data_IF_877771764458
#
_entry.id   IF_877771764458
#
_cell.length_a   1.000
_cell.length_b   1.000
_cell.length_c   1.000
_cell.angle_alpha   90.00
_cell.angle_beta   90.00
_cell.angle_gamma   90.00
#
_symmetry.space_group_name_H-M   'P 1'
#
loop_
_entity.id
_entity.type
_entity.pdbx_description
1 polymer ?
#
# COMPACT_ATOMS: atom_id res chain seq x y z
N UNK A 1 2.63 1.05 1.50
CA UNK A 1 3.66 0.25 -0.21
C UNK A 1 2.60 -0.43 -0.72
N UNK A 2 2.29 -0.45 -2.09
CA UNK A 2 1.83 -1.52 -2.79
C UNK A 2 2.74 -1.90 -3.96
N UNK A 3 2.53 -3.81 -4.08
CA UNK A 3 2.95 -4.30 -4.39
C UNK A 3 2.06 -4.89 -5.65
N UNK A 4 2.67 -4.95 -7.25
CA UNK A 4 1.39 -5.45 -8.27
C UNK A 4 2.42 -5.74 -9.44
N UNK A 5 1.71 -6.26 -10.21
CA UNK A 5 2.68 -7.10 -11.08
C UNK A 5 1.80 -6.56 -12.50
N UNK A 6 2.84 -6.16 -13.65
CA UNK A 6 2.72 -6.19 -15.25
C UNK A 6 2.22 -7.21 -15.90
N UNK A 7 1.66 -7.00 -17.19
CA UNK A 7 0.92 -8.31 -17.90
C UNK A 7 2.54 -8.87 -18.51
N UNK A 8 3.34 -8.44 -18.28
CA UNK A 8 5.18 -8.81 -18.72
C UNK A 8 5.75 -9.97 -17.23
N UNK A 9 4.87 -9.35 -16.36
CA UNK A 9 5.47 -10.32 -14.98
C UNK A 9 6.79 -9.52 -14.34
N UNK A 10 6.46 -8.29 -14.65
CA UNK A 10 7.52 -7.07 -13.64
C UNK A 10 6.76 -6.60 -12.51
N UNK A 11 7.88 -6.94 -11.76
CA UNK A 11 6.89 -7.13 -10.07
C UNK A 11 7.05 -5.38 -9.95
N UNK A 12 6.24 -4.53 -9.75
CA UNK A 12 5.86 -2.87 -9.31
C UNK A 12 5.95 -2.58 -7.69
N UNK A 13 6.45 -1.63 -7.50
CA UNK A 13 6.47 -1.51 -5.97
C UNK A 13 6.48 -0.06 -5.83
N UNK A 14 5.59 0.48 -5.36
CA UNK A 14 5.30 1.92 -5.20
C UNK A 14 4.64 2.01 -4.04
N UNK A 15 5.00 3.43 -3.07
CA UNK A 15 4.32 4.20 -2.05
C UNK A 15 3.38 5.08 -2.45
N UNK A 16 2.27 5.14 -1.71
CA UNK A 16 1.12 6.00 -2.25
C UNK A 16 0.40 6.31 -0.58
N UNK A 17 0.56 7.50 -0.14
CA UNK A 17 0.03 8.46 0.63
C UNK A 17 -1.83 8.14 1.06
N UNK A 18 -1.76 8.49 -0.32
CA UNK A 18 -3.77 8.54 -0.03
C UNK A 18 -4.08 7.37 0.17
N UNK A 19 -4.00 6.54 1.36
CA UNK A 19 -4.33 5.60 1.93
C UNK A 19 -5.70 5.61 3.05
N UNK A 20 -6.69 5.02 2.83
CA UNK A 20 -7.59 4.44 3.96
C UNK A 20 -8.66 3.49 4.29
N UNK A 21 -8.81 3.08 5.44
CA UNK A 21 -9.92 2.06 5.24
C UNK A 21 -11.55 3.23 5.39
N UNK A 22 -12.39 2.07 4.27
CA UNK A 22 -13.58 2.26 3.84
C UNK A 22 -14.45 1.84 5.11
N UNK A 23 -13.95 0.37 4.86
CA UNK A 23 -15.46 -0.29 5.48
C UNK A 23 -14.54 -1.42 6.26
N UNK A 24 -15.67 -1.82 7.43
CA UNK A 24 -14.35 -3.26 8.02
C UNK A 24 -15.72 -4.75 7.85
N UNK A 25 -16.90 -3.95 6.64
CA UNK A 25 -17.88 -6.16 6.65
C UNK A 25 -18.44 -5.06 5.48
N UNK A 26 -18.23 -5.36 3.79
CA UNK A 26 -16.69 -5.84 4.01
C UNK A 26 -15.77 -5.64 3.89
N UNK A 27 -14.26 -5.95 4.46
CA UNK A 27 -13.27 -5.33 4.86
C UNK A 27 -12.65 -4.73 3.46
N UNK A 28 -13.12 -3.38 3.37
CA UNK A 28 -12.64 -2.76 1.70
C UNK A 28 -11.45 -1.42 2.39
N UNK A 29 -10.57 -1.25 1.95
CA UNK A 29 -9.56 -0.32 1.73
C UNK A 29 -9.50 0.83 0.66
N UNK A 30 -8.92 2.02 0.54
CA UNK A 30 -9.18 2.99 -0.24
C UNK A 30 -7.56 3.59 -0.54
N UNK A 31 -7.63 3.39 -1.74
CA UNK A 31 -6.06 4.06 -2.09
C UNK A 31 -6.41 5.02 -3.48
N UNK A 32 -5.74 6.17 -3.43
CA UNK A 32 -6.17 7.12 -4.29
C UNK A 32 -4.25 7.47 -5.16
N UNK A 33 -4.70 7.17 -6.41
CA UNK A 33 -3.03 7.16 -7.16
C UNK A 33 -3.02 8.31 -8.14
N UNK A 34 -2.64 9.37 -8.05
CA UNK A 34 -2.49 10.43 -8.69
C UNK A 34 -1.99 10.69 -10.02
N UNK A 35 -2.39 10.81 -11.11
CA UNK A 35 -1.76 11.09 -12.29
C UNK A 35 -0.94 11.98 -12.76
N UNK A 36 0.17 11.80 -13.71
CA UNK A 36 1.19 12.33 -14.29
C UNK A 36 0.99 12.33 -15.47
N UNK A 37 0.78 13.86 -15.89
CA UNK A 37 0.31 14.59 -17.30
C UNK A 37 -0.50 13.54 -17.98
N UNK A 38 -1.60 13.46 -16.97
CA UNK A 38 -3.30 12.35 -17.43
C UNK A 38 -2.84 10.88 -17.27
N UNK A 39 -1.45 10.37 -17.48
CA UNK A 39 -1.17 9.04 -17.49
C UNK A 39 -1.47 7.98 -16.01
N UNK A 40 -2.02 7.30 -16.20
CA UNK A 40 -2.36 6.50 -15.31
C UNK A 40 -0.68 5.28 -14.80
N UNK A 41 -0.91 5.63 -13.73
CA UNK A 41 0.75 4.83 -13.11
C UNK A 41 1.14 3.48 -12.87
N UNK A 42 2.06 2.99 -13.12
CA UNK A 42 1.79 1.64 -13.31
C UNK A 42 1.37 0.28 -12.23
N UNK A 43 1.23 0.96 -11.14
CA UNK A 43 0.52 0.19 -10.35
C UNK A 43 -1.39 0.24 -10.68
N UNK A 44 -1.67 1.48 -10.87
CA UNK A 44 -2.96 1.40 -11.37
C UNK A 44 -3.25 0.88 -12.66
N UNK A 45 -2.11 0.52 -13.78
CA UNK A 45 -2.15 -0.06 -15.10
C UNK A 45 -2.20 -1.60 -14.24
N UNK A 46 -1.81 -1.98 -13.65
CA UNK A 46 -1.29 -3.61 -13.25
C UNK A 46 -2.74 -3.45 -12.63
N UNK A 47 -3.26 -3.39 -11.50
CA UNK A 47 -4.14 -3.30 -10.79
C UNK A 47 -5.51 -3.78 -11.65
N UNK A 48 -5.45 -2.58 -12.56
CA UNK A 48 -6.58 -2.98 -13.22
C UNK A 48 -7.00 -3.61 -14.35
N UNK A 49 -5.50 -4.60 -15.02
CA UNK A 49 -5.06 -5.36 -15.47
C UNK A 49 -5.37 -6.77 -14.77
N UNK A 50 -4.43 -7.07 -13.72
CA UNK A 50 -4.81 -8.44 -12.64
C UNK A 50 -5.79 -8.36 -11.67
N UNK A 51 -6.42 -7.60 -11.04
CA UNK A 51 -7.35 -7.18 -10.18
C UNK A 51 -6.82 -7.33 -8.76
N UNK A 52 -5.74 -7.34 -8.79
CA UNK A 52 -5.07 -7.85 -7.13
C UNK A 52 -3.95 -7.05 -7.08
N UNK A 53 -3.58 -6.94 -5.91
CA UNK A 53 -2.52 -6.41 -5.62
C UNK A 53 -2.34 -7.04 -3.57
N UNK A 54 -0.81 -6.32 -3.31
CA UNK A 54 -0.57 -6.48 -1.90
C UNK A 54 -0.06 -5.12 -1.12
N UNK A 55 -1.29 -5.01 -0.24
CA UNK A 55 -0.50 -3.76 0.56
C UNK A 55 0.44 -4.18 1.47
N UNK A 56 1.18 -3.20 1.96
CA UNK A 56 2.40 -3.39 2.88
C UNK A 56 1.90 -2.07 3.91
N UNK A 57 2.03 -2.04 4.80
CA UNK A 57 2.47 -1.07 6.10
C UNK A 57 3.60 -0.70 6.32
N UNK A 58 4.16 0.55 6.06
CA UNK A 58 5.30 1.46 6.31
C UNK A 58 5.87 1.13 7.70
N UNK A 59 6.93 0.86 7.88
CA UNK A 59 7.09 0.90 9.45
C UNK A 59 8.94 1.89 9.30
N UNK A 60 9.28 1.84 10.69
CA UNK A 60 10.23 2.16 10.73
C UNK A 60 11.69 1.98 9.97
N UNK A 61 11.27 0.10 10.16
CA UNK A 61 12.59 -0.52 10.08
C UNK A 61 12.35 -0.87 8.28
N UNK A 62 11.53 -0.20 7.56
CA UNK A 62 11.18 -0.65 6.07
C UNK A 62 11.09 0.74 5.01
N UNK A 63 10.45 1.84 5.85
CA UNK A 63 10.84 2.93 5.67
C UNK A 63 11.81 3.28 4.57
N UNK A 64 12.89 3.56 4.93
CA UNK A 64 14.09 4.02 4.02
C UNK A 64 14.26 2.95 2.61
N UNK A 65 13.94 1.63 2.48
CA UNK A 65 13.67 0.79 0.96
C UNK A 65 12.48 1.70 0.71
N UNK A 66 11.14 1.79 1.29
CA UNK A 66 10.04 2.08 0.59
C UNK A 66 9.89 3.19 0.34
N UNK A 67 10.71 4.15 0.57
CA UNK A 67 11.12 5.41 0.07
C UNK A 67 12.27 5.30 -1.57
N UNK A 68 12.71 4.54 -1.67
CA UNK A 68 13.71 4.48 -2.79
C UNK A 68 12.08 3.95 -4.32
N UNK A 69 11.82 3.20 -3.28
CA UNK A 69 10.41 2.72 -4.45
C UNK A 69 9.88 4.26 -5.21
N UNK A 70 10.33 5.31 -4.37
CA UNK A 70 9.51 6.56 -5.56
C UNK A 70 10.32 6.80 -6.32
N UNK A 71 11.33 5.84 -6.82
CA UNK A 71 11.91 6.60 -8.04
C UNK A 71 10.98 6.31 -9.22
N UNK A 72 11.45 7.07 -9.93
CA UNK A 72 10.81 7.32 -11.45
C UNK A 72 11.79 6.47 -12.35
N UNK A 73 11.15 5.16 -12.44
CA UNK A 73 11.37 4.08 -13.51
C UNK A 73 10.76 4.02 -14.75
N UNK A 74 11.72 2.97 -15.90
CA UNK A 74 11.02 2.92 -17.17
C UNK A 74 10.12 2.18 -17.21
N UNK A 75 9.38 1.74 -18.08
CA UNK A 75 8.37 0.75 -18.43
C UNK A 75 9.35 -0.53 -18.24
N UNK A 76 8.78 -1.43 -17.93
CA UNK A 76 10.10 -2.98 -17.60
C UNK A 76 11.09 -3.01 -17.01
N UNK A 77 11.31 -2.12 -15.93
CA UNK A 77 11.97 -1.68 -15.02
C UNK A 77 11.20 -2.02 -13.46
N UNK A 78 11.91 -2.99 -12.40
CA UNK A 78 11.01 -3.15 -11.21
C UNK A 78 12.32 -2.03 -9.87
N UNK A 79 11.70 -1.44 -9.21
CA UNK A 79 11.83 -0.95 -8.15
C UNK A 79 12.54 -1.96 -7.19
N UNK A 80 12.29 -3.00 -7.41
CA UNK A 80 13.13 -3.86 -6.38
C UNK A 80 14.60 -3.92 -6.55
N UNK A 81 15.14 -3.67 -7.58
CA UNK A 81 16.81 -3.18 -7.63
C UNK A 81 17.28 -2.39 -7.21
N UNK A 82 16.53 -1.32 -6.22
CA UNK A 82 17.38 -0.17 -5.53
C UNK A 82 16.56 -0.81 -3.96
N UNK A 83 16.05 -1.59 -3.53
CA UNK A 83 16.22 -2.00 -2.44
C UNK A 83 16.20 -3.11 -1.59
N UNK A 84 16.19 -3.32 -0.30
CA UNK A 84 16.64 -4.95 0.29
C UNK A 84 15.46 -5.42 0.48
N UNK A 85 14.49 -5.24 -0.21
CA UNK A 85 13.14 -5.82 -0.06
C UNK A 85 13.34 -7.41 -0.49
N UNK A 86 12.75 -8.34 0.33
CA UNK A 86 12.45 -9.53 -0.16
C UNK A 86 11.18 -9.86 -0.77
N UNK A 87 10.95 -10.42 -2.25
CA UNK A 87 9.68 -11.38 -2.68
C UNK A 87 9.41 -12.63 -2.31
N UNK A 88 8.05 -12.54 -1.42
CA UNK A 88 7.79 -13.99 -0.78
C UNK A 88 6.47 -14.33 -1.62
N UNK A 89 5.63 -15.53 -1.51
CA UNK A 89 4.50 -15.65 -2.20
C UNK A 89 3.45 -15.01 -1.03
N UNK A 90 2.34 -14.92 -2.27
CA UNK A 90 1.09 -14.60 -1.29
C UNK A 90 -0.10 -15.73 -1.64
N UNK A 91 -0.96 -16.08 -0.29
CA UNK A 91 -2.17 -16.99 -0.40
C UNK A 91 -3.28 -16.87 -1.21
N UNK A 92 -3.66 -15.28 -1.31
CA UNK A 92 -5.22 -15.60 -1.87
C UNK A 92 -5.11 -14.94 -3.22
N UNK A 93 -3.93 -14.12 -3.56
CA UNK A 93 -3.30 -13.65 -4.68
C UNK A 93 -2.20 -14.06 -5.73
N UNK A 94 -1.82 -13.78 -6.81
CA UNK A 94 -0.87 -14.08 -7.56
C UNK A 94 0.39 -13.40 -7.55
N UNK A 95 -0.19 -11.59 -6.74
CA UNK A 95 1.24 -10.93 -6.71
C UNK A 95 2.38 -10.84 -5.43
N UNK A 96 3.34 -10.88 -5.74
CA UNK A 96 4.41 -11.08 -4.25
C UNK A 96 4.00 -10.29 -3.37
N UNK A 97 4.03 -11.22 -2.20
CA UNK A 97 4.08 -10.07 -0.67
C UNK A 97 5.59 -9.36 -0.58
N UNK A 98 6.34 -8.86 0.28
CA UNK A 98 7.64 -8.57 0.43
C UNK A 98 7.43 -8.31 2.26
N UNK A 99 8.50 -9.74 2.45
CA UNK A 99 9.08 -10.42 3.36
C UNK A 99 9.37 -9.34 4.86
N UNK A 100 9.69 -8.27 4.61
CA UNK A 100 9.84 -7.47 5.57
C UNK A 100 8.65 -6.73 5.89
N UNK A 101 7.52 -6.38 5.89
CA UNK A 101 6.70 -5.85 6.01
C UNK A 101 6.11 -6.67 6.82
N UNK A 102 5.54 -6.12 8.50
CA UNK A 102 5.27 -6.51 9.43
C UNK A 102 3.49 -6.90 9.40
N UNK A 103 2.71 -5.85 8.58
CA UNK A 103 1.49 -6.02 8.03
C UNK A 103 1.39 -6.07 6.33
N UNK A 104 0.59 -7.15 6.27
CA UNK A 104 0.14 -6.81 4.63
C UNK A 104 -1.26 -7.50 4.36
N UNK A 105 -1.73 -6.98 3.36
CA UNK A 105 -3.18 -6.93 3.32
C UNK A 105 -3.09 -7.73 1.54
N UNK A 106 -3.33 -9.06 1.33
CA UNK A 106 -3.98 -9.51 0.19
C UNK A 106 -5.06 -8.64 -0.54
N UNK A 107 -4.91 -8.30 -1.63
CA UNK A 107 -6.58 -7.22 -2.06
C UNK A 107 -6.74 -7.65 -3.23
N UNK A 108 -7.80 -7.72 -4.06
CA UNK A 108 -8.63 -7.66 -5.22
C UNK A 108 -9.56 -6.48 -5.62
N UNK A 109 -9.68 -5.96 -6.55
CA UNK A 109 -9.99 -4.31 -6.56
C UNK A 109 -11.73 -4.65 -6.62
N UNK A 110 -12.49 -4.14 -6.11
CA UNK A 110 -13.72 -3.87 -5.58
C UNK A 110 -14.35 -2.75 -5.99
N UNK A 111 -13.51 -1.51 -6.80
CA UNK A 111 -14.18 -0.41 -8.07
C UNK A 111 -13.14 0.50 -8.27
N UNK A 112 -12.91 0.97 -9.07
CA UNK A 112 -12.38 1.88 -9.98
C UNK A 112 -13.23 3.74 -9.79
N UNK A 113 -12.84 4.73 -9.21
CA UNK A 113 -13.35 5.93 -10.11
C UNK A 113 -12.05 6.81 -10.49
N UNK A 114 -12.39 7.17 -11.62
CA UNK A 114 -11.86 8.37 -12.26
C UNK A 114 -12.17 9.74 -11.42
N UNK A 115 -11.34 10.30 -10.67
CA UNK A 115 -11.67 12.06 -10.36
C UNK A 115 -11.03 12.79 -11.21
N UNK A 116 -12.47 13.36 -11.70
CA UNK A 116 -11.53 14.65 -12.66
C UNK A 116 -12.00 16.08 -11.93
N UNK A 117 -10.97 16.54 -12.23
CA UNK A 117 -11.31 18.43 -12.18
C UNK A 117 -10.72 18.70 -13.30
N UNK A 118 -11.16 19.99 -14.03
CA UNK A 118 -11.06 20.91 -14.69
C UNK A 118 -11.34 20.36 -15.94
N UNK A 119 -12.27 19.18 -16.47
CA UNK A 119 -12.20 18.69 -17.88
C UNK A 119 -10.84 17.53 -18.07
N UNK A 120 -10.17 17.30 -16.88
CA UNK A 120 -9.24 16.04 -16.80
C UNK A 120 -9.04 15.57 -15.59
N UNK A 121 -8.55 13.99 -15.79
CA UNK A 121 -8.25 13.01 -14.98
C UNK A 121 -7.37 13.67 -14.59
N UNK A 122 -7.35 13.79 -12.54
CA UNK A 122 -5.68 13.47 -11.97
C UNK A 122 -5.69 12.79 -11.12
N UNK A 123 -7.11 11.63 -10.88
CA UNK A 123 -6.64 10.37 -9.82
C UNK A 123 -7.53 9.63 -10.49
N UNK A 124 -6.75 7.92 -9.97
CA UNK A 124 -7.54 7.09 -9.62
C UNK A 124 -7.79 7.07 -8.36
N UNK A 125 -9.24 6.30 -8.20
CA UNK A 125 -9.31 6.27 -6.38
C UNK A 125 -10.26 4.75 -6.74
N UNK A 126 -9.15 3.58 -6.29
CA UNK A 126 -9.14 2.50 -6.01
C UNK A 126 -10.17 1.83 -4.89
N UNK A 127 -10.76 1.32 -4.82
CA UNK A 127 -11.82 0.60 -3.84
C UNK A 127 -11.54 -0.95 -3.89
N UNK A 128 -10.33 -1.29 -2.48
CA UNK A 128 -9.60 -2.74 -2.71
C UNK A 128 -9.96 -3.39 -1.85
N UNK A 129 -10.94 -4.76 -1.64
CA UNK A 129 -10.96 -5.60 -0.85
C UNK A 129 -10.03 -6.39 -0.64
N UNK A 130 -9.99 -6.42 0.80
CA UNK A 130 -9.17 -7.18 1.43
C UNK A 130 -9.66 -8.88 1.61
N UNK A 131 -8.53 -9.82 1.19
CA UNK A 131 -8.71 -11.16 1.13
C UNK A 131 -8.28 -12.41 1.87
N UNK A 132 -6.44 -11.41 2.47
CA UNK A 132 -6.01 -12.19 3.72
C UNK A 132 -5.13 -11.19 4.32
N UNK A 133 -5.16 -11.19 5.74
CA UNK A 133 -4.55 -10.37 6.62
C UNK A 133 -3.30 -10.99 7.28
N UNK A 134 -1.92 -10.93 7.02
CA UNK A 134 -0.67 -10.96 7.51
C UNK A 134 -0.39 -10.21 8.50
N UNK A 135 -0.14 -10.56 9.93
CA UNK A 135 0.46 -9.69 10.95
C UNK A 135 1.39 -10.79 11.84
N UNK A 136 2.42 -10.26 11.80
CA UNK A 136 3.85 -10.32 12.57
C UNK A 136 3.13 -10.92 13.96
N UNK A 137 3.89 -12.06 14.64
CA UNK A 137 3.01 -12.35 15.85
C UNK A 137 3.44 -11.62 17.02
N UNK A 138 4.74 -11.31 16.94
CA UNK A 138 5.35 -10.24 17.49
C UNK A 138 4.74 -9.12 17.75
N UNK A 139 3.78 -8.54 17.02
CA UNK A 139 3.64 -7.02 17.18
C UNK A 139 1.94 -7.87 17.57
N UNK A 140 0.86 -9.02 17.60
CA UNK A 140 0.14 -9.27 17.92
C UNK A 140 -1.10 -9.66 18.80
N UNK A 141 -0.99 -9.52 20.19
CA UNK A 141 -1.51 -9.73 21.37
C UNK A 141 -3.05 -9.55 21.67
N UNK A 142 -3.46 -10.27 22.12
CA UNK A 142 -4.86 -10.50 22.78
C UNK A 142 -6.05 -9.60 21.57
N UNK A 143 -5.92 -9.96 20.69
CA UNK A 143 -6.63 -9.24 19.12
C UNK A 143 -6.01 -8.07 18.47
N UNK A 144 -5.66 -7.50 19.20
CA UNK A 144 -4.50 -5.88 19.20
C UNK A 144 -3.57 -6.09 18.62
N UNK A 145 -3.22 -5.27 17.39
CA UNK A 145 -1.72 -4.67 17.22
C UNK A 145 -1.25 -3.88 17.90
N UNK A 146 0.12 -4.63 19.11
CA UNK A 146 1.12 -3.46 19.31
C UNK A 146 1.54 -2.30 18.53
N UNK A 147 1.20 -0.99 18.52
CA UNK A 147 1.30 0.25 17.84
C UNK A 147 2.98 0.46 18.05
N UNK A 148 3.52 0.51 19.41
CA UNK A 148 5.16 0.42 19.39
C UNK A 148 6.02 -0.14 18.63
N UNK A 149 5.84 -1.71 18.83
CA UNK A 149 6.04 -2.53 18.27
C UNK A 149 6.29 -2.86 16.01
N UNK A 150 4.98 -2.42 15.92
CA UNK A 150 5.04 -1.84 14.94
C UNK A 150 5.47 -0.57 14.03
N UNK A 151 5.45 0.25 15.01
CA UNK A 151 6.00 1.19 14.56
C UNK A 151 5.74 2.14 13.32
N UNK A 152 4.56 2.02 13.05
CA UNK A 152 3.96 2.70 11.80
C UNK A 152 4.80 4.39 11.18
N UNK A 153 5.05 4.30 10.42
CA UNK A 153 5.61 5.54 9.45
C UNK A 153 4.58 6.29 9.08
N UNK A 154 4.32 7.86 9.23
CA UNK A 154 3.39 8.81 8.64
C UNK A 154 4.48 9.38 7.39
N UNK A 155 3.94 9.30 6.13
CA UNK A 155 4.31 10.33 5.35
C UNK A 155 3.68 11.88 5.60
N UNK A 156 4.11 13.03 5.70
CA UNK A 156 3.80 13.74 5.85
C UNK A 156 4.25 14.86 4.35
N UNK A 157 4.12 16.41 4.28
CA UNK A 157 4.59 16.90 3.45
C UNK A 157 5.70 16.74 3.04
N UNK A 158 6.19 17.01 1.22
CA UNK A 158 7.83 17.22 1.06
C UNK A 158 8.49 15.64 1.31
N UNK A 159 9.76 15.94 1.84
CA UNK A 159 10.72 14.90 1.89
C UNK A 159 10.42 14.25 3.98
N UNK A 160 9.81 14.75 4.86
CA UNK A 160 9.09 14.22 5.83
C UNK A 160 8.21 12.94 5.95
N UNK A 161 8.97 12.37 7.14
CA UNK A 161 8.09 11.56 7.86
C UNK A 161 7.67 11.38 9.23
N UNK A 162 7.25 11.29 9.86
CA UNK A 162 6.98 11.06 11.28
C UNK A 162 6.48 9.78 11.97
N UNK A 163 6.64 9.15 12.81
CA UNK A 163 6.26 8.36 13.99
C UNK A 163 4.91 8.29 14.71
N UNK A 164 4.63 7.62 15.01
CA UNK A 164 3.22 7.66 16.26
C UNK A 164 3.77 8.25 16.94
N UNK A 165 3.31 9.16 17.47
CA UNK A 165 3.91 10.83 18.74
C UNK A 165 3.10 9.84 20.20
N UNK A 166 2.73 10.48 21.01
CA UNK A 166 2.05 10.41 22.08
C UNK A 166 0.39 9.99 21.82
N UNK A 167 0.45 9.05 23.04
CA UNK A 167 -1.29 8.23 22.83
C UNK A 167 -1.60 8.55 23.79
N UNK A 168 -2.95 8.58 23.66
CA UNK A 168 -3.80 9.46 24.49
C UNK A 168 -5.32 8.25 24.14
N UNK A 169 -5.81 7.84 25.71
CA UNK A 169 -6.60 6.97 26.25
C UNK A 169 -8.39 7.94 25.79
N UNK A 170 -9.28 7.98 25.41
CA UNK A 170 -10.21 8.78 25.67
C UNK A 170 -11.28 7.39 25.89
N UNK A 171 -12.00 7.31 26.70
CA UNK A 171 -13.24 6.54 26.84
C UNK A 171 -14.18 6.94 25.35
N UNK A 172 -15.22 6.13 24.94
CA UNK A 172 -16.38 6.75 24.01
C UNK A 172 -17.48 7.08 25.08
N UNK A 173 -18.54 7.81 24.75
CA UNK A 173 -19.49 8.67 25.55
C UNK A 173 -20.27 7.24 25.55
N UNK A 174 -21.29 6.96 26.06
CA UNK A 174 -22.29 6.09 26.30
C UNK A 174 -23.32 6.95 25.70
#
# INVERSE_FOLDING_TARGET
LITSVSEEKVLNVAPFSYFNIVTSNPPIVSVALQRKNGELKHTTKNILSSNEAVIHIVDRENVFDANQTAANLEEGESEMSLTNFTPIPSEKVDIPSLKEAKIRFEVTLHGHVEVKADGAIGADLLLLRIKEYHIAEDIYHEGRIDPDGLAAMNRLAGHDYAEVGRRLTIARPE
#
